data_IF_389830872748
#
_entry.id   IF_389830872748
#
_cell.length_a   1.000
_cell.length_b   1.000
_cell.length_c   1.000
_cell.angle_alpha   90.00
_cell.angle_beta   90.00
_cell.angle_gamma   90.00
#
_symmetry.space_group_name_H-M   'P 1'
#
loop_
_entity.id
_entity.type
_entity.pdbx_description
1 polymer ?
#
# COMPACT_ATOMS: atom_id res chain seq x y z
N UNK A 1 55.93 11.84 51.60
CA UNK A 1 55.52 12.37 49.94
C UNK A 1 54.70 11.35 49.65
N UNK A 2 53.19 11.14 49.91
CA UNK A 2 52.42 10.22 49.69
C UNK A 2 51.90 10.49 47.85
N UNK A 3 52.33 9.64 47.19
CA UNK A 3 51.29 9.80 45.74
C UNK A 3 49.98 9.07 45.96
N UNK A 4 49.01 10.31 45.70
CA UNK A 4 47.24 9.76 45.40
C UNK A 4 47.60 9.22 43.96
N UNK A 5 47.15 7.95 44.26
CA UNK A 5 46.42 7.54 43.18
C UNK A 5 45.31 7.79 42.11
N UNK A 6 45.28 8.58 40.69
CA UNK A 6 43.94 9.15 40.01
C UNK A 6 42.84 8.07 39.46
N UNK A 7 41.93 7.99 39.80
CA UNK A 7 40.83 7.55 39.51
C UNK A 7 40.01 7.53 38.19
N UNK A 8 40.62 7.00 37.24
CA UNK A 8 40.18 7.36 35.92
C UNK A 8 38.63 6.80 35.72
N UNK A 9 38.25 7.45 35.82
CA UNK A 9 36.46 6.68 35.70
C UNK A 9 36.36 6.92 34.60
N UNK A 10 35.76 5.54 34.17
CA UNK A 10 35.81 5.16 32.49
C UNK A 10 34.35 5.16 32.45
N UNK A 11 33.64 6.07 31.76
CA UNK A 11 31.95 6.45 31.61
C UNK A 11 31.81 5.17 30.06
N UNK A 12 31.32 4.09 30.39
CA UNK A 12 30.29 3.14 30.10
C UNK A 12 29.07 3.88 29.55
N UNK A 13 29.56 4.24 28.25
CA UNK A 13 27.89 4.98 27.28
C UNK A 13 27.22 3.49 27.00
N UNK A 14 26.50 2.91 27.87
CA UNK A 14 25.85 2.09 27.33
C UNK A 14 24.91 2.61 26.27
N UNK A 15 25.23 2.46 25.25
CA UNK A 15 24.54 2.33 23.80
C UNK A 15 22.68 1.36 24.10
N UNK A 16 21.97 2.24 24.61
CA UNK A 16 20.47 0.99 24.41
C UNK A 16 20.11 0.78 23.45
N UNK A 17 20.66 -0.22 22.75
CA UNK A 17 20.20 -1.02 21.75
C UNK A 17 18.32 -0.93 21.59
N UNK A 18 18.21 -0.38 20.50
CA UNK A 18 16.52 0.04 20.66
C UNK A 18 16.42 -0.98 20.02
N UNK A 19 15.25 -1.76 20.77
CA UNK A 19 14.31 -3.15 20.51
C UNK A 19 13.18 -2.55 19.18
N UNK A 20 13.34 -3.73 18.82
CA UNK A 20 12.01 -3.62 17.63
C UNK A 20 10.70 -3.50 18.53
N UNK A 21 9.96 -2.81 17.95
CA UNK A 21 8.26 -2.66 19.09
C UNK A 21 6.91 -2.87 18.23
N UNK A 22 6.15 -3.19 18.16
CA UNK A 22 5.06 -3.05 17.64
C UNK A 22 3.84 -2.40 18.74
N UNK A 23 3.08 -1.54 17.92
CA UNK A 23 2.75 -0.84 18.70
C UNK A 23 1.10 -1.26 17.88
N UNK A 24 0.20 -1.50 18.87
CA UNK A 24 -1.10 -2.30 18.04
C UNK A 24 -2.04 -1.16 17.81
N UNK A 25 -3.34 -1.03 17.46
CA UNK A 25 -4.60 -0.54 17.45
C UNK A 25 -4.47 0.55 17.56
N UNK A 26 -3.77 1.87 16.67
CA UNK A 26 -3.64 3.09 16.68
C UNK A 26 -4.52 3.56 15.91
N UNK A 27 -5.40 4.24 16.93
CA UNK A 27 -6.55 4.91 15.99
C UNK A 27 -6.03 5.96 14.94
N UNK A 28 -6.68 6.11 13.61
CA UNK A 28 -6.03 6.91 12.78
C UNK A 28 -7.20 7.84 12.23
N UNK A 29 -8.79 7.06 12.31
CA UNK A 29 -9.95 7.83 11.64
C UNK A 29 -11.05 7.22 12.96
N UNK A 30 -12.29 8.12 12.90
CA UNK A 30 -13.24 7.98 14.18
C UNK A 30 -14.32 8.00 12.86
N UNK A 31 -14.93 6.95 12.23
CA UNK A 31 -15.91 7.29 11.35
C UNK A 31 -17.46 6.27 11.43
N UNK A 32 -18.64 6.70 11.32
CA UNK A 32 -19.73 6.18 10.86
C UNK A 32 -20.21 4.79 12.57
N UNK A 33 -19.33 5.38 13.93
CA UNK A 33 -19.41 4.35 14.73
C UNK A 33 -18.32 3.43 15.16
N UNK A 34 -17.43 3.58 14.05
CA UNK A 34 -15.92 2.94 14.61
C UNK A 34 -14.76 3.57 14.60
N UNK A 35 -13.84 2.78 15.06
CA UNK A 35 -12.33 3.49 15.19
C UNK A 35 -11.73 2.79 14.21
N UNK A 36 -11.11 3.35 13.24
CA UNK A 36 -9.98 2.75 11.92
C UNK A 36 -8.80 3.11 12.44
N UNK A 37 -8.00 1.74 12.39
CA UNK A 37 -7.14 1.40 13.21
C UNK A 37 -5.28 0.97 12.02
N UNK A 38 -4.58 1.09 12.68
CA UNK A 38 -2.86 0.66 12.17
C UNK A 38 -2.48 -0.03 13.00
N UNK A 39 -1.54 -0.85 12.56
CA UNK A 39 -0.55 -1.74 13.86
C UNK A 39 0.81 -0.91 12.85
N UNK A 40 1.79 -0.25 14.26
CA UNK A 40 3.10 0.25 13.49
C UNK A 40 3.91 -0.53 14.18
N UNK A 41 4.85 -0.77 13.41
CA UNK A 41 6.12 -1.85 13.63
C UNK A 41 6.89 -0.91 13.50
N UNK A 42 8.30 -0.87 14.70
CA UNK A 42 8.60 -0.23 14.82
C UNK A 42 10.43 -0.97 14.49
N UNK A 43 11.27 -0.51 13.70
CA UNK A 43 12.69 -1.33 13.32
C UNK A 43 13.30 -1.35 14.71
N UNK A 44 14.17 -2.01 15.44
CA UNK A 44 15.27 -2.21 16.01
C UNK A 44 16.64 -0.86 15.40
N UNK A 45 16.80 -0.48 13.98
CA UNK A 45 17.56 0.08 13.69
C UNK A 45 16.99 0.86 12.40
N UNK A 46 15.93 2.12 12.67
CA UNK A 46 15.03 2.99 12.17
C UNK A 46 16.12 3.41 11.10
N UNK A 47 15.98 3.39 9.09
CA UNK A 47 16.21 4.54 8.20
C UNK A 47 15.58 5.57 8.13
N UNK A 48 14.65 6.04 9.25
CA UNK A 48 13.71 7.01 8.66
C UNK A 48 12.89 7.19 7.77
N UNK A 49 12.70 5.98 6.81
CA UNK A 49 11.85 5.69 5.86
C UNK A 49 10.83 4.67 6.40
N UNK A 50 9.75 4.82 6.15
CA UNK A 50 8.37 4.56 6.16
C UNK A 50 7.81 3.53 5.13
N UNK A 51 6.93 2.67 5.02
CA UNK A 51 6.26 1.93 4.30
C UNK A 51 4.93 1.70 5.02
N UNK A 52 3.71 2.58 4.18
CA UNK A 52 2.19 2.08 4.43
C UNK A 52 1.79 0.88 4.01
N UNK A 53 1.58 -0.31 4.67
CA UNK A 53 1.17 -1.87 3.59
C UNK A 53 -0.76 -1.57 3.82
N UNK A 54 -1.45 -1.22 2.89
CA UNK A 54 -2.73 -1.68 2.31
C UNK A 54 -3.25 -3.04 3.11
N UNK A 55 -3.54 -3.26 4.36
CA UNK A 55 -4.37 -4.71 4.54
C UNK A 55 -5.61 -4.75 3.81
N UNK A 56 -5.81 -5.31 2.55
CA UNK A 56 -7.01 -5.59 2.27
C UNK A 56 -7.06 -6.96 0.83
N UNK A 57 -8.06 -7.21 0.75
CA UNK A 57 -8.60 -8.17 0.10
C UNK A 57 -10.00 -8.16 -0.66
N UNK A 58 -10.17 -8.16 -1.84
CA UNK A 58 -11.55 -7.87 -2.26
C UNK A 58 -12.20 -6.34 -1.29
N UNK A 59 -11.17 -5.49 -1.28
CA UNK A 59 -11.87 -4.29 -0.17
C UNK A 59 -12.51 -4.80 1.13
N UNK A 60 -12.26 -5.65 1.65
CA UNK A 60 -12.33 -6.42 2.71
C UNK A 60 -10.79 -5.86 3.83
N UNK A 61 -10.91 -5.70 4.71
CA UNK A 61 -9.51 -5.49 5.56
C UNK A 61 -10.18 -5.81 7.28
N UNK A 62 -9.45 -6.67 7.75
CA UNK A 62 -9.47 -6.84 8.95
C UNK A 62 -8.52 -7.40 9.98
N UNK A 63 -8.52 -7.35 11.62
CA UNK A 63 -7.15 -7.78 11.88
C UNK A 63 -6.87 -9.31 12.18
N UNK A 64 -7.54 -10.34 10.84
CA UNK A 64 -7.15 -11.38 10.80
C UNK A 64 -6.37 -11.43 9.70
N UNK A 65 -6.61 -10.46 8.93
CA UNK A 65 -5.83 -10.02 7.71
C UNK A 65 -4.32 -9.92 8.18
N UNK A 66 -3.99 -9.20 9.45
CA UNK A 66 -3.50 -8.42 9.69
C UNK A 66 -2.25 -10.00 10.02
N UNK A 67 -3.07 -11.15 10.72
CA UNK A 67 -2.35 -11.83 11.00
C UNK A 67 -1.66 -12.72 10.06
N UNK A 68 -2.35 -12.77 9.27
CA UNK A 68 -2.01 -13.53 7.50
C UNK A 68 -0.66 -13.27 6.83
N UNK A 69 -1.05 -11.64 6.89
CA UNK A 69 -0.24 -10.64 5.76
C UNK A 69 1.66 -10.27 6.71
N UNK A 70 1.17 -9.53 7.96
CA UNK A 70 1.70 -9.11 8.83
C UNK A 70 2.93 -9.80 9.03
N UNK A 71 3.28 -10.68 9.55
CA UNK A 71 4.75 -11.34 9.47
C UNK A 71 5.68 -11.34 8.49
N UNK A 72 5.08 -11.35 6.91
CA UNK A 72 5.36 -11.18 5.62
C UNK A 72 6.27 -10.25 5.60
N UNK A 73 5.21 -9.22 5.80
CA UNK A 73 5.05 -7.67 5.43
C UNK A 73 6.64 -6.95 6.79
N UNK A 74 6.04 -7.28 8.36
CA UNK A 74 6.83 -6.72 9.02
C UNK A 74 8.67 -7.37 8.82
N UNK A 75 8.56 -8.49 8.27
CA UNK A 75 10.13 -9.35 7.94
C UNK A 75 10.90 -8.73 6.91
N UNK A 76 10.10 -8.59 5.71
CA UNK A 76 10.76 -8.04 4.09
C UNK A 76 10.80 -6.45 4.72
N UNK A 77 10.03 -5.29 5.13
CA UNK A 77 10.53 -4.06 5.41
C UNK A 77 10.92 -3.87 6.63
N UNK A 78 10.53 -4.26 7.70
CA UNK A 78 11.23 -3.72 9.22
C UNK A 78 12.61 -4.51 9.19
N UNK A 79 13.59 -5.65 8.68
CA UNK A 79 14.36 -6.29 8.73
C UNK A 79 15.01 -5.15 7.91
N UNK A 80 14.76 -4.45 7.23
CA UNK A 80 15.43 -3.79 6.14
C UNK A 80 15.58 -2.09 7.02
N UNK A 81 14.91 -1.92 7.96
CA UNK A 81 14.86 -0.85 8.19
C UNK A 81 13.81 0.15 8.51
N UNK A 82 12.88 -0.35 7.59
CA UNK A 82 11.65 0.43 7.84
C UNK A 82 10.19 0.45 8.39
N UNK A 83 10.05 1.66 9.13
CA UNK A 83 9.02 2.13 9.95
C UNK A 83 7.31 1.46 8.77
N UNK A 84 6.74 0.01 9.55
CA UNK A 84 5.77 -0.18 9.16
C UNK A 84 4.66 0.37 9.52
N UNK A 85 3.75 0.71 8.52
CA UNK A 85 1.78 0.79 9.17
C UNK A 85 1.62 -0.04 8.13
N UNK A 86 0.92 -0.89 9.27
CA UNK A 86 0.19 -1.89 8.37
C UNK A 86 -1.46 -1.62 8.65
N UNK A 87 -2.08 -0.68 7.65
CA UNK A 87 -3.92 -0.26 7.81
C UNK A 87 -4.57 -1.10 7.53
N UNK A 88 -5.44 -0.98 8.60
CA UNK A 88 -6.68 -1.88 9.01
C UNK A 88 -8.25 -0.80 8.29
N UNK A 89 -8.55 -0.67 7.04
CA UNK A 89 -9.87 0.26 6.36
C UNK A 89 -10.87 -0.57 6.90
N UNK A 90 -11.95 0.20 6.74
CA UNK A 90 -13.27 -0.39 6.88
C UNK A 90 -13.94 -1.02 5.60
N UNK A 91 -14.43 -2.13 6.08
CA UNK A 91 -14.16 -2.98 5.05
C UNK A 91 -15.90 -2.81 4.20
N UNK A 92 -15.93 -3.42 3.13
CA UNK A 92 -17.04 -3.49 2.27
C UNK A 92 -18.33 -4.73 2.75
N UNK A 93 -19.44 -4.79 2.81
CA UNK A 93 -19.89 -4.02 2.01
C UNK A 93 -20.90 -2.47 3.07
N UNK A 94 -20.26 -2.57 4.52
CA UNK A 94 -20.61 -1.34 5.28
C UNK A 94 -20.09 -0.23 4.83
N UNK A 95 -18.77 0.22 3.80
CA UNK A 95 -18.09 0.92 3.54
C UNK A 95 -17.92 0.49 2.08
N UNK A 96 -18.19 1.71 1.06
CA UNK A 96 -17.77 1.79 -0.78
C UNK A 96 -16.69 2.12 -0.60
N UNK A 97 -15.90 0.82 -1.89
CA UNK A 97 -14.48 1.67 -2.53
C UNK A 97 -14.17 3.11 -2.48
N UNK A 98 -15.22 4.11 -2.61
CA UNK A 98 -14.93 5.56 -2.72
C UNK A 98 -14.58 6.10 -1.12
N UNK A 99 -15.47 5.90 -0.54
CA UNK A 99 -15.28 5.70 1.16
C UNK A 99 -14.00 5.17 1.69
N UNK A 100 -13.48 4.24 1.16
CA UNK A 100 -12.48 3.39 1.78
C UNK A 100 -11.32 3.88 1.39
N UNK A 101 -11.29 4.19 0.20
CA UNK A 101 -9.87 5.49 -0.36
C UNK A 101 -10.05 6.87 0.44
N UNK A 102 -10.63 7.42 0.43
CA UNK A 102 -10.79 8.64 1.73
C UNK A 102 -10.04 7.92 2.94
N UNK A 103 -10.66 6.72 3.88
CA UNK A 103 -10.17 6.28 4.42
C UNK A 103 -8.54 6.06 5.14
N UNK A 104 -8.41 5.23 3.95
CA UNK A 104 -6.81 5.02 3.47
C UNK A 104 -6.10 6.31 3.06
N UNK A 105 -6.37 7.69 2.72
CA UNK A 105 -6.15 9.03 2.65
C UNK A 105 -5.52 9.46 3.69
N UNK A 106 -6.62 9.13 5.04
CA UNK A 106 -6.66 9.93 6.32
C UNK A 106 -5.53 8.70 7.28
N UNK A 107 -5.31 7.60 6.66
CA UNK A 107 -4.42 7.12 7.41
C UNK A 107 -3.09 7.23 7.00
N UNK A 108 -2.79 7.76 5.64
CA UNK A 108 -1.81 8.33 4.87
C UNK A 108 -1.23 10.04 5.40
N UNK A 109 -2.49 10.80 5.46
CA UNK A 109 -2.36 11.99 6.57
C UNK A 109 -1.73 12.00 7.81
N UNK A 110 -2.53 10.96 8.66
CA UNK A 110 -2.10 10.04 9.93
C UNK A 110 -0.76 10.33 10.40
N UNK A 111 -0.25 9.36 9.19
CA UNK A 111 1.52 9.31 9.23
C UNK A 111 1.98 10.55 9.05
N UNK A 112 2.06 10.79 8.08
CA UNK A 112 2.77 12.61 8.40
C UNK A 112 2.64 13.68 9.19
N UNK A 113 1.69 13.16 9.77
CA UNK A 113 1.30 13.99 10.82
C UNK A 113 2.02 13.66 12.25
N UNK A 114 2.03 12.96 12.05
CA UNK A 114 3.03 12.18 13.20
C UNK A 114 4.04 11.25 13.07
N UNK A 115 5.19 11.89 11.93
CA UNK A 115 6.16 11.39 11.45
C UNK A 115 7.21 11.87 12.32
N UNK A 116 7.29 12.85 13.05
CA UNK A 116 8.29 13.23 14.43
C UNK A 116 7.92 11.71 15.32
N UNK A 117 6.62 11.27 15.61
CA UNK A 117 6.62 10.59 16.98
C UNK A 117 7.42 9.05 16.47
N UNK A 118 7.03 8.95 15.27
CA UNK A 118 7.47 7.26 14.51
C UNK A 118 9.37 7.85 14.16
N UNK A 119 9.97 8.50 14.02
CA UNK A 119 11.07 9.36 13.62
C UNK A 119 11.13 9.32 12.24
N UNK A 120 10.42 8.84 11.34
CA UNK A 120 10.19 9.20 9.79
C UNK A 120 10.86 10.18 9.08
N UNK A 121 10.78 10.50 7.93
CA UNK A 121 11.08 11.61 7.27
C UNK A 121 9.45 11.35 5.99
N UNK A 122 9.23 12.93 6.07
CA UNK A 122 7.72 12.66 5.27
C UNK A 122 8.27 12.69 3.77
N UNK A 123 9.79 12.93 3.69
CA UNK A 123 10.16 12.47 2.03
C UNK A 123 10.30 11.52 1.88
N UNK A 124 9.81 10.46 3.00
CA UNK A 124 10.19 9.15 2.72
C UNK A 124 9.44 8.13 2.90
N UNK A 125 8.24 8.40 2.26
CA UNK A 125 7.07 7.28 2.57
C UNK A 125 6.43 6.68 1.60
N UNK A 126 6.45 5.37 1.24
CA UNK A 126 6.20 4.38 0.26
C UNK A 126 5.06 3.77 0.79
N UNK A 127 4.04 3.73 -0.24
CA UNK A 127 2.42 2.94 -0.46
C UNK A 127 2.71 1.44 -0.79
N UNK A 128 2.07 0.84 -0.55
CA UNK A 128 2.14 -0.71 -1.22
C UNK A 128 0.90 -1.94 -0.64
N UNK A 129 0.65 -2.45 -1.01
CA UNK A 129 -0.38 -3.22 -0.99
C UNK A 129 -0.65 -4.58 -2.23
N UNK A 130 -1.43 -5.64 -1.98
CA UNK A 130 -1.51 -6.76 -2.89
C UNK A 130 -3.13 -6.39 -3.21
N UNK A 131 -3.51 -6.92 -4.34
CA UNK A 131 -4.57 -7.12 -4.93
C UNK A 131 -5.39 -5.94 -4.84
N UNK A 132 -7.14 -5.74 -3.60
CA UNK A 132 -7.42 -4.57 -3.67
C UNK A 132 -6.54 -3.64 -2.92
N UNK A 133 -5.77 -3.98 -2.05
CA UNK A 133 -4.91 -3.08 -1.31
C UNK A 133 -3.95 -2.67 -2.49
N UNK A 134 -3.05 -3.13 -3.67
CA UNK A 134 -2.79 -2.41 -4.61
C UNK A 134 -3.20 -1.69 -5.05
N UNK A 135 -4.67 -1.58 -5.53
CA UNK A 135 -5.74 -0.68 -6.11
C UNK A 135 -5.67 0.37 -5.22
N UNK A 136 -5.57 0.41 -3.75
CA UNK A 136 -6.19 1.66 -2.84
C UNK A 136 -4.70 1.95 -3.14
N UNK A 137 -3.48 1.78 -2.67
CA UNK A 137 -2.55 2.16 -3.01
C UNK A 137 -1.94 3.04 -4.45
N UNK A 138 -2.74 2.71 -5.85
CA UNK A 138 -2.10 3.56 -6.27
C UNK A 138 -3.51 4.29 -6.53
N UNK A 139 -4.45 4.13 -6.35
CA UNK A 139 -5.85 5.67 -5.76
C UNK A 139 -5.48 6.49 -4.97
N UNK A 140 -4.82 6.02 -4.21
CA UNK A 140 -3.72 7.08 -3.25
C UNK A 140 -2.41 7.71 -4.04
N UNK A 141 -1.43 7.48 -4.73
CA UNK A 141 -0.70 8.16 -5.69
C UNK A 141 -1.34 8.82 -6.58
N UNK A 142 -2.69 8.66 -7.17
CA UNK A 142 -2.85 9.51 -7.95
C UNK A 142 -3.89 10.86 -7.58
N UNK A 143 -3.88 10.90 -6.07
CA UNK A 143 -4.56 12.39 -5.57
C UNK A 143 -3.91 13.08 -5.70
N UNK A 144 -4.89 14.16 -6.14
CA UNK A 144 -3.75 15.46 -6.60
C UNK A 144 -2.77 16.51 -5.54
N UNK A 145 -3.27 15.99 -4.35
CA UNK A 145 -2.08 16.46 -2.88
C UNK A 145 -1.25 15.51 -2.37
N UNK A 146 -1.39 13.98 -2.78
CA UNK A 146 -0.50 12.93 -2.82
C UNK A 146 0.77 13.09 -1.57
N UNK A 147 0.94 12.45 -0.86
CA UNK A 147 1.99 13.38 -0.11
C UNK A 147 3.09 11.44 -0.20
N UNK A 148 2.90 10.76 -1.18
CA UNK A 148 3.38 9.54 -1.35
C UNK A 148 4.45 10.16 -1.92
N UNK A 149 5.55 9.48 -2.06
CA UNK A 149 7.05 9.57 -2.67
C UNK A 149 7.24 8.10 -3.43
N UNK A 150 6.86 7.81 -3.53
CA UNK A 150 6.90 6.28 -4.34
C UNK A 150 6.20 4.88 -4.21
N UNK A 151 5.21 3.89 -4.88
CA UNK A 151 4.73 3.05 -4.87
C UNK A 151 4.86 1.54 -5.17
N UNK A 152 4.74 0.56 -5.08
CA UNK A 152 5.10 -0.51 -4.95
C UNK A 152 3.22 -1.54 -5.31
N UNK A 153 2.51 -1.47 -6.39
CA UNK A 153 1.30 -2.31 -6.11
C UNK A 153 1.57 -3.64 -6.94
N UNK A 154 0.66 -4.96 -6.03
CA UNK A 154 1.15 -6.18 -6.45
C UNK A 154 -0.40 -6.61 -6.74
N UNK A 155 0.37 -7.21 -8.35
CA UNK A 155 -1.40 -7.64 -8.52
C UNK A 155 -2.82 -6.80 -8.67
N UNK A 156 -2.51 -5.38 -9.13
CA UNK A 156 -3.45 -4.32 -8.49
C UNK A 156 -4.63 -4.41 -9.70
N UNK A 157 -5.88 -4.60 -9.47
CA UNK A 157 -7.00 -3.59 -10.28
C UNK A 157 -6.26 -2.24 -10.44
N UNK A 158 -6.56 -1.99 -11.92
CA UNK A 158 -6.54 -0.47 -12.30
C UNK A 158 -7.41 0.32 -12.93
N UNK A 159 -7.91 -0.83 -14.11
CA UNK A 159 -8.79 -0.19 -14.85
C UNK A 159 -10.25 -1.21 -14.72
N UNK A 160 -11.01 -0.54 -13.80
CA UNK A 160 -12.55 -1.19 -13.82
C UNK A 160 -13.17 -1.55 -15.07
N UNK A 161 -12.90 -0.64 -16.03
CA UNK A 161 -14.15 -0.29 -17.04
C UNK A 161 -13.61 -1.38 -18.22
N UNK A 162 -12.39 -1.09 -18.38
CA UNK A 162 -12.10 -2.59 -19.33
C UNK A 162 -11.06 -3.74 -18.76
N UNK A 163 -11.94 -4.46 -18.29
CA UNK A 163 -11.61 -5.80 -17.32
C UNK A 163 -11.60 -7.28 -18.56
N UNK A 164 -10.05 -7.10 -18.56
CA UNK A 164 -9.40 -8.21 -19.61
C UNK A 164 -9.25 -8.07 -20.66
N UNK A 165 -10.47 -7.03 -21.32
CA UNK A 165 -10.59 -6.66 -23.00
C UNK A 165 -11.24 -5.18 -22.68
N UNK A 166 -11.45 -4.04 -23.75
CA UNK A 166 -11.84 -2.82 -24.02
C UNK A 166 -13.67 -3.63 -24.01
N UNK A 167 -13.78 -2.34 -22.81
CA UNK A 167 -15.41 -2.38 -22.70
C UNK A 167 -16.54 -3.41 -22.26
N UNK A 168 -15.28 -4.44 -21.36
CA UNK A 168 -15.93 -5.19 -20.57
C UNK A 168 -15.50 -4.94 -19.33
N UNK A 169 -16.49 -4.45 -18.40
CA UNK A 169 -16.46 -3.78 -17.38
C UNK A 169 -16.25 -5.05 -16.37
N UNK A 170 -15.47 -4.48 -15.08
CA UNK A 170 -15.45 -5.57 -14.16
C UNK A 170 -16.23 -6.91 -13.98
N UNK A 171 -17.52 -6.20 -13.58
CA UNK A 171 -19.19 -6.57 -13.31
C UNK A 171 -19.65 -7.86 -14.11
N UNK A 172 -19.02 -7.19 -15.63
CA UNK A 172 -19.52 -8.42 -16.48
C UNK A 172 -18.91 -9.61 -16.22
N UNK A 173 -17.74 -9.36 -15.77
CA UNK A 173 -16.92 -10.86 -14.91
C UNK A 173 -17.85 -11.47 -13.73
N UNK A 174 -18.43 -12.91 -14.02
CA UNK A 174 -19.42 -13.33 -13.05
C UNK A 174 -19.13 -13.56 -11.95
N UNK A 175 -17.87 -13.80 -11.28
CA UNK A 175 -16.65 -13.84 -10.65
C UNK A 175 -16.77 -12.24 -9.86
N UNK A 176 -16.54 -11.26 -10.55
CA UNK A 176 -16.29 -9.69 -9.79
C UNK A 176 -17.50 -9.23 -9.54
N UNK A 177 -18.76 -10.04 -9.98
CA UNK A 177 -20.09 -9.51 -9.77
C UNK A 177 -20.17 -9.10 -8.13
N UNK A 178 -19.73 -10.16 -7.74
CA UNK A 178 -19.56 -10.00 -6.29
C UNK A 178 -19.45 -9.13 -5.19
N UNK A 179 -18.37 -8.23 -6.24
CA UNK A 179 -18.05 -6.73 -5.51
C UNK A 179 -18.99 -5.58 -6.13
N UNK A 180 -20.07 -5.82 -6.74
CA UNK A 180 -20.98 -4.75 -7.35
C UNK A 180 -21.11 -4.00 -5.77
N UNK A 181 -21.56 -4.32 -4.26
CA UNK A 181 -21.76 -3.91 -3.40
C UNK A 181 -20.90 -2.83 -2.76
N UNK A 182 -19.70 -3.35 -3.04
CA UNK A 182 -18.11 -2.57 -2.19
C UNK A 182 -18.19 -1.46 -3.60
N UNK A 183 -18.70 -1.63 -4.73
CA UNK A 183 -18.19 -0.19 -5.39
C UNK A 183 -19.51 0.35 -5.76
N UNK A 184 -20.21 0.04 -4.57
CA UNK A 184 -21.37 1.24 -4.45
C UNK A 184 -22.42 1.30 -5.60
N UNK A 185 -22.72 0.55 -6.59
CA UNK A 185 -23.08 0.47 -8.16
C UNK A 185 -24.51 -0.04 -8.06
N UNK A 186 -25.26 0.37 -8.29
CA UNK A 186 -27.08 -0.17 -8.90
C UNK A 186 -26.67 -0.81 -10.58
N UNK A 187 -26.61 -2.04 -10.32
CA UNK A 187 -26.83 -2.61 -11.61
C UNK A 187 -27.68 -2.70 -12.18
N UNK A 188 -28.91 -2.00 -12.09
CA UNK A 188 -30.18 -1.47 -13.24
C UNK A 188 -29.68 -0.04 -13.73
N UNK A 189 -28.85 0.62 -13.35
CA UNK A 189 -28.28 1.65 -13.65
C UNK A 189 -27.93 1.84 -15.14
N UNK A 190 -28.17 2.35 -15.84
CA UNK A 190 -27.43 2.62 -17.37
C UNK A 190 -26.35 2.62 -17.76
N UNK A 191 -25.72 1.90 -18.84
CA UNK A 191 -24.22 1.16 -18.57
C UNK A 191 -23.23 2.81 -18.46
N UNK A 192 -23.90 3.94 -19.30
CA UNK A 192 -22.79 4.84 -19.12
C UNK A 192 -22.43 5.57 -17.50
N UNK A 193 -23.69 5.68 -16.55
CA UNK A 193 -23.41 5.89 -15.36
C UNK A 193 -22.34 4.87 -14.40
N UNK A 194 -22.73 3.39 -14.67
CA UNK A 194 -22.11 2.23 -14.09
C UNK A 194 -20.22 2.60 -14.64
N UNK A 195 -19.96 3.02 -16.32
CA UNK A 195 -18.81 3.37 -16.16
C UNK A 195 -18.27 4.39 -15.98
N UNK A 196 -18.94 5.15 -16.16
CA UNK A 196 -18.59 6.62 -15.43
C UNK A 196 -18.24 6.38 -13.49
N UNK A 197 -18.93 5.47 -12.50
CA UNK A 197 -18.70 5.29 -11.47
C UNK A 197 -17.04 4.47 -11.60
N UNK A 198 -17.19 3.87 -12.37
CA UNK A 198 -15.75 2.53 -12.42
C UNK A 198 -14.98 3.69 -12.97
N UNK A 199 -14.80 4.34 -13.58
CA UNK A 199 -13.62 5.09 -13.94
C UNK A 199 -13.10 5.96 -12.92
N UNK A 200 -14.44 6.47 -12.17
CA UNK A 200 -13.87 6.99 -10.61
C UNK A 200 -13.09 6.58 -9.69
N UNK A 201 -13.32 5.19 -9.49
CA UNK A 201 -12.99 3.82 -8.91
C UNK A 201 -11.41 3.67 -9.74
N UNK A 202 -11.17 3.77 -10.65
CA UNK A 202 -10.19 3.36 -11.73
C UNK A 202 -8.79 3.92 -11.46
N UNK A 203 -7.42 3.50 -10.81
CA UNK A 203 -6.47 4.64 -10.69
C UNK A 203 -5.48 5.05 -12.06
N UNK A 204 -6.21 4.07 -13.20
CA UNK A 204 -5.11 4.69 -14.61
C UNK A 204 -6.31 6.04 -15.00
N UNK A 205 -7.13 6.04 -14.29
CA UNK A 205 -7.80 7.82 -14.48
C UNK A 205 -7.58 8.82 -13.87
N UNK A 206 -6.14 8.33 -13.21
CA UNK A 206 -5.52 9.59 -12.14
C UNK A 206 -3.91 9.51 -12.44
N UNK A 207 -3.60 8.63 -13.81
CA UNK A 207 -2.17 9.22 -14.40
C UNK A 207 -1.71 10.40 -14.61
N UNK A 208 -0.54 10.81 -14.16
CA UNK A 208 -0.48 12.27 -14.62
C UNK A 208 1.16 12.23 -14.26
N UNK A 209 1.77 13.62 -14.76
CA UNK A 209 3.19 13.90 -14.49
C UNK A 209 3.28 14.31 -13.67
N UNK A 210 2.93 13.93 -12.22
CA UNK A 210 3.23 14.56 -10.72
C UNK A 210 3.04 13.15 -10.43
N UNK A 211 2.22 12.05 -11.05
CA UNK A 211 2.29 10.48 -10.25
C UNK A 211 3.30 9.76 -9.21
N UNK A 212 3.52 9.58 -8.75
CA UNK A 212 4.98 9.11 -7.77
C UNK A 212 5.76 7.98 -8.43
N UNK A 213 7.11 7.92 -8.56
CA UNK A 213 7.98 6.59 -8.89
C UNK A 213 6.79 5.41 -8.77
N UNK A 214 6.46 4.65 -9.86
CA UNK A 214 5.64 3.48 -9.61
C UNK A 214 5.95 1.96 -9.94
N UNK A 215 6.38 1.06 -8.92
CA UNK A 215 6.44 -0.28 -9.25
C UNK A 215 4.97 -1.07 -9.68
N UNK A 216 5.13 -1.67 -10.92
CA UNK A 216 3.94 -2.62 -10.49
C UNK A 216 4.41 -4.30 -10.71
N UNK A 217 3.88 -5.54 -9.76
CA UNK A 217 4.26 -6.59 -9.96
C UNK A 217 2.91 -7.61 -9.94
N UNK A 218 3.30 -8.45 -11.48
CA UNK A 218 1.97 -8.78 -11.75
C UNK A 218 2.29 -10.37 -12.25
N UNK A 219 2.01 -10.76 -11.91
CA UNK A 219 1.47 -13.17 -12.68
C UNK A 219 0.97 -12.79 -14.08
N UNK A 220 1.87 -13.71 -14.53
CA UNK A 220 1.40 -13.95 -16.34
C UNK A 220 0.40 -14.88 -16.48
N UNK A 221 -0.12 -15.66 -14.88
CA UNK A 221 -1.23 -16.76 -14.72
C UNK A 221 -1.99 -16.05 -13.98
N UNK A 222 -2.07 -14.79 -13.86
CA UNK A 222 -3.27 -14.45 -12.78
C UNK A 222 -4.48 -14.84 -13.23
N UNK A 223 -5.78 -15.27 -12.85
CA UNK A 223 -6.64 -15.88 -13.55
C UNK A 223 -8.03 -14.38 -12.53
N UNK A 224 -7.99 -13.99 -11.78
CA UNK A 224 -8.47 -13.38 -11.18
C UNK A 224 -8.39 -12.07 -10.90
N UNK A 225 -7.22 -10.92 -11.52
CA UNK A 225 -6.98 -10.02 -11.87
C UNK A 225 -5.72 -10.07 -13.53
N UNK A 226 -6.66 -9.53 -14.61
CA UNK A 226 -5.78 -10.04 -15.61
C UNK A 226 -4.49 -9.06 -15.88
N UNK A 227 -3.31 -9.75 -16.33
CA UNK A 227 -1.84 -9.01 -16.60
C UNK A 227 -2.60 -8.05 -17.42
N UNK A 228 -3.25 -7.97 -18.45
CA UNK A 228 -4.10 -6.65 -18.79
C UNK A 228 -3.70 -5.27 -18.03
N UNK A 229 -4.46 -5.18 -17.32
CA UNK A 229 -4.43 -4.42 -15.94
C UNK A 229 -3.23 -3.62 -15.53
N UNK A 230 -2.55 -4.55 -15.00
CA UNK A 230 -0.80 -4.19 -15.03
C UNK A 230 0.11 -3.13 -16.24
N UNK A 231 0.00 -3.96 -17.34
CA UNK A 231 0.01 -3.82 -18.49
C UNK A 231 -0.22 -1.99 -19.39
N UNK A 232 -1.40 -2.06 -19.05
CA UNK A 232 -2.58 -0.90 -19.50
C UNK A 232 -2.10 0.48 -18.45
N UNK A 233 -1.92 -0.63 -17.10
CA UNK A 233 -1.38 0.91 -16.17
C UNK A 233 0.22 1.54 -16.43
N UNK A 234 1.18 0.35 -16.87
CA UNK A 234 2.42 0.50 -17.02
C UNK A 234 2.56 1.44 -18.08
N UNK A 235 1.65 1.22 -19.11
CA UNK A 235 1.64 2.32 -20.84
C UNK A 235 1.25 3.76 -20.08
N UNK A 236 0.27 3.60 -19.39
CA UNK A 236 -0.27 5.00 -19.38
C UNK A 236 0.77 5.78 -18.62
N UNK A 237 1.34 5.33 -16.59
CA UNK A 237 2.61 5.75 -16.43
C UNK A 237 3.91 5.91 -17.65
N UNK A 238 4.12 5.54 -18.27
CA UNK A 238 5.07 5.62 -19.39
C UNK A 238 4.37 7.12 -20.37
N UNK A 239 3.55 6.88 -20.91
CA UNK A 239 3.14 8.09 -21.53
C UNK A 239 2.77 9.24 -20.86
N UNK A 240 2.82 9.55 -19.33
CA UNK A 240 2.69 10.41 -18.92
C UNK A 240 4.06 10.75 -18.28
N UNK A 241 5.18 10.41 -18.56
CA UNK A 241 6.66 10.64 -17.93
C UNK A 241 6.88 10.03 -16.65
N UNK A 242 6.19 9.43 -16.21
CA UNK A 242 6.30 8.56 -14.59
C UNK A 242 7.43 7.51 -14.91
N UNK A 243 8.24 7.97 -13.72
CA UNK A 243 9.64 6.60 -13.38
C UNK A 243 8.78 5.65 -12.87
N UNK A 244 8.78 4.53 -13.76
CA UNK A 244 7.81 3.29 -13.44
C UNK A 244 8.90 2.05 -14.11
N UNK A 245 8.27 1.29 -12.94
CA UNK A 245 8.84 -0.78 -13.48
C UNK A 245 7.21 -0.99 -13.93
N UNK A 246 7.28 -2.22 -14.86
CA UNK A 246 6.45 -3.51 -14.51
C UNK A 246 7.30 -4.37 -14.08
N UNK A 247 7.28 -5.37 -13.14
CA UNK A 247 7.50 -6.81 -13.25
C UNK A 247 6.91 -7.35 -13.60
N UNK A 248 6.77 -8.80 -14.49
CA UNK A 248 5.73 -9.94 -14.35
C UNK A 248 6.59 -11.27 -13.97
N UNK A 249 5.66 -12.21 -13.41
CA UNK A 249 6.03 -13.10 -12.43
C UNK A 249 5.63 -14.18 -12.98
N UNK A 250 6.78 -14.53 -14.16
CA UNK A 250 6.59 -15.76 -14.69
C UNK A 250 5.35 -17.10 -14.39
N UNK A 251 4.46 -17.71 -14.58
CA UNK A 251 4.01 -18.48 -14.21
C UNK A 251 3.11 -18.01 -12.77
N UNK A 252 2.94 -17.02 -12.46
CA UNK A 252 2.61 -16.82 -11.15
C UNK A 252 1.34 -16.45 -11.58
N UNK A 253 0.33 -16.95 -9.98
CA UNK A 253 -1.11 -16.37 -10.02
C UNK A 253 -1.20 -15.21 -9.49
N UNK A 254 -2.86 -15.06 -8.94
CA UNK A 254 -3.16 -14.31 -7.83
C UNK A 254 -2.85 -15.64 -6.20
N UNK A 255 -1.87 -15.33 -6.17
CA UNK A 255 -1.55 -16.62 -4.90
C UNK A 255 -0.05 -15.75 -4.75
N UNK A 256 0.47 -16.70 -3.45
CA UNK A 256 2.15 -16.18 -3.00
C UNK A 256 2.97 -16.64 -4.03
N UNK A 257 2.90 -17.04 -5.32
CA UNK A 257 3.72 -17.02 -6.58
C UNK A 257 4.01 -16.08 -6.99
N UNK A 258 3.39 -15.30 -6.93
CA UNK A 258 3.29 -13.46 -7.26
C UNK A 258 3.32 -12.57 -5.89
N UNK A 259 2.86 -12.83 -4.60
CA UNK A 259 3.00 -11.75 -3.70
C UNK A 259 3.99 -12.36 -3.04
N UNK A 260 4.69 -13.25 -2.53
CA UNK A 260 6.02 -13.29 -1.88
C UNK A 260 7.30 -12.27 -2.64
N UNK A 261 7.48 -12.83 -4.02
CA UNK A 261 8.43 -12.37 -4.83
C UNK A 261 7.80 -10.56 -5.06
N UNK A 262 6.45 -10.42 -4.64
CA UNK A 262 6.41 -9.15 -5.51
C UNK A 262 6.67 -8.27 -4.07
N UNK A 263 6.22 -8.49 -2.93
CA UNK A 263 7.16 -7.96 -1.64
C UNK A 263 8.16 -7.59 -1.56
N UNK A 264 9.64 -8.60 -1.97
CA UNK A 264 10.87 -8.17 -2.14
C UNK A 264 11.48 -7.01 -3.33
N UNK A 265 10.24 -7.45 -4.19
CA UNK A 265 10.66 -5.85 -5.46
C UNK A 265 10.14 -5.19 -5.02
N UNK A 266 8.98 -5.12 -4.35
CA UNK A 266 8.76 -3.63 -3.76
C UNK A 266 9.87 -3.33 -2.62
N UNK A 267 10.48 -3.94 -1.09
CA UNK A 267 11.53 -3.83 -0.98
C UNK A 267 12.78 -2.88 -1.71
N UNK A 268 13.22 -3.77 -2.98
CA UNK A 268 13.85 -3.16 -3.39
C UNK A 268 13.96 -2.02 -4.43
N UNK A 269 12.47 -1.94 -4.23
CA UNK A 269 11.97 -0.33 -5.40
C UNK A 269 12.13 0.64 -3.97
N UNK A 270 11.41 0.60 -2.75
CA UNK A 270 11.38 1.36 -1.62
C UNK A 270 13.26 2.02 -1.49
N UNK A 271 14.35 1.17 -1.53
CA UNK A 271 15.43 1.07 -1.33
C UNK A 271 15.73 2.22 -1.77
N UNK A 272 15.48 2.22 -3.73
CA UNK A 272 16.23 3.03 -4.58
C UNK A 272 15.43 4.28 -4.66
N UNK A 273 14.06 4.26 -4.45
CA UNK A 273 13.79 5.19 -4.70
C UNK A 273 13.36 6.00 -3.01
N UNK A 274 13.54 5.98 -1.91
CA UNK A 274 13.65 6.44 -0.43
C UNK A 274 14.67 6.91 0.32
N UNK A 275 15.82 6.04 -0.05
CA UNK A 275 16.72 5.88 0.67
C UNK A 275 18.04 6.36 0.04
N UNK A 276 17.99 7.24 -1.16
CA UNK A 276 19.27 7.35 -1.91
C UNK A 276 19.42 9.19 -1.57
#
# INVERSE_FOLDING_TARGET
>A
MIKRPSLVLFSFLATLASAQTRTQDVIYMKTGGVALTMDVFKPAKPNKAAVVFMVSGGWISDHSMLKSFGPAVEKVFADAGFTVFEVVHGAQPRFKVAEIVDQVQTAIRFVHTHAADYGIDTHRVGVTGISSGGHLSLMIAGSPDSPVNAVAAIAPPTDLVNWGKPGFVLTDNAQMAVFIPALGMDPKAPRSDIEALLRKLSPISYVNAKYPPTLIVHGDSDKVVPLQQAQEMDQALAKAGVDHKLEVIAGGGHDDKTFGPGLVKALQWFKDKLLR
#
